data_IF_908021111359
#
_entry.id   IF_908021111359
#
_cell.length_a   1.000
_cell.length_b   1.000
_cell.length_c   1.000
_cell.angle_alpha   90.00
_cell.angle_beta   90.00
_cell.angle_gamma   90.00
#
_symmetry.space_group_name_H-M   'P 1'
#
loop_
_entity.id
_entity.type
_entity.pdbx_description
1 polymer ?
#
# COMPACT_ATOMS: atom_id res chain seq x y z
N UNK A 1 -16.09 -4.39 0.02
CA UNK A 1 -16.11 -4.56 -1.31
C UNK A 1 -16.62 -3.19 -1.96
N UNK A 2 -16.27 -3.06 -3.19
CA UNK A 2 -15.81 -1.25 -3.36
C UNK A 2 -16.18 -1.45 -5.20
N UNK A 3 -17.09 -1.12 -5.55
CA UNK A 3 -17.55 -1.14 -7.05
C UNK A 3 -16.51 -0.05 -7.78
N UNK A 4 -15.62 -0.18 -8.57
CA UNK A 4 -15.23 1.13 -8.80
C UNK A 4 -15.21 1.10 -10.91
N UNK A 5 -15.94 2.27 -11.15
CA UNK A 5 -16.09 2.65 -12.43
C UNK A 5 -14.40 3.22 -12.76
N UNK A 6 -14.43 2.83 -13.92
CA UNK A 6 -13.17 3.40 -14.78
C UNK A 6 -13.47 4.09 -15.38
N UNK A 7 -12.11 4.81 -16.18
CA UNK A 7 -12.50 5.86 -17.29
C UNK A 7 -12.82 4.96 -18.35
N UNK A 8 -12.76 3.60 -18.79
CA UNK A 8 -12.70 3.29 -19.84
C UNK A 8 -14.00 2.04 -20.10
N UNK A 9 -14.96 2.51 -18.67
CA UNK A 9 -16.55 2.02 -18.90
C UNK A 9 -16.48 0.85 -18.10
N UNK A 10 -15.35 -0.09 -17.58
CA UNK A 10 -15.05 -1.31 -17.00
C UNK A 10 -15.48 -0.86 -15.74
N UNK A 11 -16.05 -1.92 -15.67
CA UNK A 11 -16.75 -2.62 -13.86
C UNK A 11 -16.03 -3.44 -13.30
N UNK A 12 -15.29 -3.33 -11.83
CA UNK A 12 -14.30 -4.06 -11.02
C UNK A 12 -15.37 -4.29 -9.90
N UNK A 13 -15.50 -5.55 -9.31
CA UNK A 13 -15.22 -5.02 -7.77
C UNK A 13 -13.64 -5.43 -7.21
N UNK A 14 -13.15 -4.60 -6.47
CA UNK A 14 -12.28 -4.66 -5.59
C UNK A 14 -12.59 -4.62 -4.29
N UNK A 15 -11.89 -5.84 -3.87
CA UNK A 15 -11.73 -5.96 -2.34
C UNK A 15 -11.17 -4.91 -1.09
N UNK A 16 -9.74 -4.77 -1.71
CA UNK A 16 -8.82 -4.31 -1.28
C UNK A 16 -8.44 -3.03 -2.27
N UNK A 17 -8.38 -1.72 -1.27
CA UNK A 17 -7.57 -0.21 -2.42
C UNK A 17 -6.75 -0.36 -1.68
N UNK A 18 -5.45 0.16 -1.96
CA UNK A 18 -4.37 0.69 -0.86
C UNK A 18 -3.85 1.91 -2.18
N UNK A 19 -3.83 2.90 -1.37
CA UNK A 19 -2.78 4.19 -2.23
C UNK A 19 -1.69 4.12 -1.19
N UNK A 20 -0.35 4.16 -2.18
CA UNK A 20 0.93 4.49 -1.81
C UNK A 20 1.28 5.83 -2.64
N UNK A 21 2.28 6.35 -1.64
CA UNK A 21 3.31 8.17 -2.02
C UNK A 21 4.91 7.16 -2.09
N UNK A 22 5.25 8.29 -3.33
CA UNK A 22 6.41 8.00 -3.81
C UNK A 22 6.90 9.31 -3.57
N UNK A 23 7.34 9.46 -1.92
CA UNK A 23 8.29 10.61 -1.88
C UNK A 23 9.86 11.17 -2.74
N UNK A 24 10.21 11.89 -3.34
CA UNK A 24 11.28 12.20 -3.96
C UNK A 24 11.82 13.52 -3.36
N UNK A 25 13.33 13.33 -2.60
CA UNK A 25 13.93 14.51 -2.41
C UNK A 25 15.49 13.79 -3.16
N UNK A 26 16.25 14.82 -3.69
CA UNK A 26 17.50 15.23 -4.09
C UNK A 26 17.81 13.64 -5.22
N UNK A 27 16.79 13.31 -5.73
CA UNK A 27 16.48 11.45 -6.90
C UNK A 27 17.01 10.73 -5.53
N UNK A 28 16.31 10.79 -4.59
CA UNK A 28 16.46 9.61 -3.61
C UNK A 28 14.90 9.56 -2.94
N UNK A 29 14.39 8.03 -3.25
CA UNK A 29 13.28 7.85 -2.62
C UNK A 29 13.32 7.03 -1.00
N UNK A 30 12.09 7.78 -0.64
CA UNK A 30 12.05 7.73 0.81
C UNK A 30 11.51 6.13 1.17
N UNK A 31 12.13 4.97 1.42
CA UNK A 31 11.93 3.78 1.96
C UNK A 31 11.59 3.78 3.41
N UNK A 32 10.77 2.56 3.79
CA UNK A 32 10.51 2.32 5.03
C UNK A 32 10.68 0.56 5.02
N UNK A 33 11.29 0.18 6.19
CA UNK A 33 10.99 -1.27 6.76
C UNK A 33 10.30 -1.65 6.98
N UNK A 34 9.55 -2.74 6.81
CA UNK A 34 8.49 -3.02 7.41
C UNK A 34 8.17 -4.00 8.73
N UNK A 35 7.94 -3.73 9.71
CA UNK A 35 7.62 -3.90 11.01
C UNK A 35 6.78 -5.02 11.51
N UNK A 36 6.59 -4.79 12.53
CA UNK A 36 5.74 -5.42 13.24
C UNK A 36 4.19 -4.39 13.70
N UNK A 37 2.93 -5.46 13.71
CA UNK A 37 2.23 -4.52 14.38
C UNK A 37 1.07 -5.05 15.11
N UNK A 38 1.28 -4.53 16.73
CA UNK A 38 0.63 -4.77 18.06
C UNK A 38 1.38 -6.26 17.79
N UNK A 39 3.03 -6.60 17.98
CA UNK A 39 3.72 -7.63 18.27
C UNK A 39 3.52 -8.88 17.46
N UNK A 40 2.77 -8.73 15.70
CA UNK A 40 2.88 -9.66 14.77
C UNK A 40 3.35 -8.84 13.91
N UNK A 41 4.57 -9.85 13.44
CA UNK A 41 5.27 -9.18 11.86
C UNK A 41 3.63 -9.30 11.06
N UNK A 42 3.95 -8.13 10.04
CA UNK A 42 3.27 -8.20 8.92
C UNK A 42 3.45 -8.68 8.12
N UNK A 43 2.37 -9.09 6.96
CA UNK A 43 2.96 -9.36 5.95
C UNK A 43 4.07 -9.16 5.32
N UNK A 44 5.70 -9.75 4.62
CA UNK A 44 7.28 -9.00 4.35
C UNK A 44 7.95 -8.69 5.24
N UNK A 45 7.58 -8.89 6.52
CA UNK A 45 8.00 -7.98 7.66
C UNK A 45 9.88 -8.15 7.39
N UNK A 46 10.40 -7.39 7.26
CA UNK A 46 11.90 -7.12 7.25
C UNK A 46 12.11 -6.67 6.05
N UNK A 47 11.22 -6.68 4.94
CA UNK A 47 11.23 -6.13 3.71
C UNK A 47 11.36 -4.62 3.49
N UNK A 48 12.08 -3.88 2.49
CA UNK A 48 11.91 -2.67 2.00
C UNK A 48 11.25 -2.34 1.26
N UNK A 49 10.08 -1.29 1.84
CA UNK A 49 9.12 -0.80 0.63
C UNK A 49 8.93 0.67 0.85
N UNK A 50 7.36 1.14 0.11
CA UNK A 50 7.31 2.22 0.09
C UNK A 50 6.04 2.49 1.25
N UNK A 51 6.30 3.77 1.85
CA UNK A 51 5.29 3.63 2.91
C UNK A 51 3.93 4.12 2.24
N UNK A 52 3.28 3.05 2.84
CA UNK A 52 1.77 2.64 2.54
C UNK A 52 0.77 2.40 3.65
N UNK A 53 -0.40 3.36 3.35
CA UNK A 53 -1.70 2.97 4.71
C UNK A 53 -1.98 1.30 4.03
N UNK A 54 -1.75 0.25 4.54
CA UNK A 54 -2.33 -0.68 4.37
C UNK A 54 -3.12 -1.29 5.67
N UNK A 55 -4.60 -0.52 5.39
CA UNK A 55 -5.73 -1.24 6.24
C UNK A 55 -5.97 -3.10 5.85
N UNK A 56 -4.93 -3.12 7.09
CA UNK A 56 -5.10 -4.99 7.53
C UNK A 56 -6.58 -4.84 8.26
N UNK A 57 -7.28 -5.00 7.82
CA UNK A 57 -8.95 -5.93 8.85
C UNK A 57 -9.03 -7.33 8.95
#
# INVERSE_FOLDING_TARGET
>A
MINCFFENNNKASLRHITVNAIAVKHNQILLGKRGTFKGKPILESGKWGLLTNKNFR
#
